data_IF_409837922959
#
_entry.id   IF_409837922959
#
_cell.length_a   1.000
_cell.length_b   1.000
_cell.length_c   1.000
_cell.angle_alpha   90.00
_cell.angle_beta   90.00
_cell.angle_gamma   90.00
#
_symmetry.space_group_name_H-M   'P 1'
#
loop_
_entity.id
_entity.type
_entity.pdbx_description
1 polymer ?
#
# COMPACT_ATOMS: atom_id res chain seq x y z
N UNK A 1 9.15 18.65 20.15
CA UNK A 1 8.99 18.47 21.40
C UNK A 1 7.66 17.18 21.04
N UNK A 2 8.01 15.46 21.15
CA UNK A 2 6.81 15.00 21.15
C UNK A 2 5.75 15.12 21.97
N UNK A 3 4.51 15.39 21.83
CA UNK A 3 3.65 14.96 23.02
C UNK A 3 3.57 13.50 23.04
N UNK A 4 3.81 12.91 24.39
CA UNK A 4 3.30 11.81 24.68
C UNK A 4 2.42 11.14 24.39
N UNK A 5 2.08 10.58 23.42
CA UNK A 5 0.85 9.78 22.60
C UNK A 5 0.45 8.94 23.62
N UNK A 6 -0.62 8.77 24.37
CA UNK A 6 -1.18 8.10 25.09
C UNK A 6 -1.27 6.51 24.41
N UNK A 7 -1.00 5.19 25.18
CA UNK A 7 -1.57 4.48 24.73
C UNK A 7 -2.50 3.36 23.58
N UNK A 8 -3.93 4.26 25.07
CA UNK A 8 -4.92 4.11 24.46
C UNK A 8 -5.67 5.15 23.12
N UNK A 9 -4.84 5.85 22.79
CA UNK A 9 -4.98 7.31 21.56
C UNK A 9 -4.27 6.54 20.43
N UNK A 10 -3.13 5.71 20.80
CA UNK A 10 -2.23 5.11 19.71
C UNK A 10 -3.58 4.28 19.16
N UNK A 11 -3.75 3.14 19.91
CA UNK A 11 -4.27 1.58 19.91
C UNK A 11 -5.40 2.36 18.90
N UNK A 12 -6.40 3.35 19.18
CA UNK A 12 -7.47 3.79 18.53
C UNK A 12 -7.44 4.50 17.48
N UNK A 13 -6.06 5.22 17.06
CA UNK A 13 -5.79 5.83 15.92
C UNK A 13 -5.55 4.58 14.66
N UNK A 14 -4.87 3.77 15.04
CA UNK A 14 -4.82 2.27 14.27
C UNK A 14 -6.35 2.06 13.91
N UNK A 15 -7.06 1.18 15.15
CA UNK A 15 -8.32 0.93 15.07
C UNK A 15 -9.30 1.70 13.50
N UNK A 16 -9.08 3.00 14.22
CA UNK A 16 -10.09 3.82 12.92
C UNK A 16 -9.46 3.66 11.66
N UNK A 17 -8.02 3.61 11.29
CA UNK A 17 -7.58 3.80 10.08
C UNK A 17 -8.23 2.23 9.34
N UNK A 18 -7.96 1.06 10.45
CA UNK A 18 -8.18 -0.17 9.70
C UNK A 18 -9.72 -0.21 9.38
N UNK A 19 -10.77 0.41 10.42
CA UNK A 19 -12.23 0.40 10.18
C UNK A 19 -12.45 1.42 9.01
N UNK A 20 -11.53 2.44 8.60
CA UNK A 20 -11.91 2.79 7.33
C UNK A 20 -11.41 2.19 6.43
N UNK A 21 -10.40 1.27 5.94
CA UNK A 21 -9.60 0.54 5.08
C UNK A 21 -11.09 -0.60 4.46
N UNK A 22 -11.51 -1.05 5.83
CA UNK A 22 -12.53 -2.01 6.01
C UNK A 22 -13.74 -1.52 5.30
N UNK A 23 -14.03 -0.08 5.62
CA UNK A 23 -15.29 0.26 5.07
C UNK A 23 -15.52 0.95 3.70
N UNK A 24 -14.43 1.07 3.25
CA UNK A 24 -13.77 1.52 2.07
C UNK A 24 -14.34 0.37 0.90
N UNK A 25 -13.84 -0.75 1.52
CA UNK A 25 -13.82 -2.26 0.67
C UNK A 25 -15.15 -2.51 0.43
N UNK A 26 -16.06 -1.96 2.25
CA UNK A 26 -17.83 -2.47 1.86
C UNK A 26 -18.12 -2.10 1.39
N UNK A 27 -18.55 -0.44 0.98
CA UNK A 27 -19.12 0.56 0.07
C UNK A 27 -18.47 0.54 -0.94
N UNK A 28 -17.51 0.00 -1.55
CA UNK A 28 -16.76 0.05 -2.67
C UNK A 28 -16.28 1.55 -3.05
N UNK A 29 -15.55 2.05 -2.14
CA UNK A 29 -15.16 3.13 -2.34
C UNK A 29 -13.82 3.48 -2.84
N UNK A 30 -13.48 3.88 -3.95
CA UNK A 30 -11.69 3.31 -4.72
C UNK A 30 -11.20 4.72 -3.92
N UNK A 31 -11.47 6.06 -4.26
CA UNK A 31 -10.94 6.98 -3.84
C UNK A 31 -10.87 7.47 -2.08
N UNK A 32 -11.53 6.29 -1.93
CA UNK A 32 -11.25 6.37 0.22
C UNK A 32 -10.32 5.52 0.36
N UNK A 33 -10.07 4.22 -0.96
CA UNK A 33 -9.68 3.03 -0.59
C UNK A 33 -8.02 3.63 -1.14
N UNK A 34 -8.45 3.84 -2.06
CA UNK A 34 -6.75 4.84 -2.76
C UNK A 34 -5.70 5.27 -1.69
N UNK A 35 -6.76 6.61 -1.65
CA UNK A 35 -6.22 7.51 -0.18
C UNK A 35 -4.99 6.76 0.75
N UNK A 36 -6.28 5.56 1.38
CA UNK A 36 -5.49 5.33 2.91
C UNK A 36 -4.29 4.41 2.15
N UNK A 37 -4.29 3.67 1.10
CA UNK A 37 -3.32 2.68 0.24
C UNK A 37 -1.79 3.63 0.33
N UNK A 38 -2.20 5.57 -0.09
CA UNK A 38 -0.72 6.14 -0.14
C UNK A 38 -0.12 6.07 1.10
N UNK A 39 0.91 5.53 1.20
CA UNK A 39 2.04 5.52 1.90
C UNK A 39 3.29 6.47 2.07
N UNK A 40 3.27 7.21 0.67
CA UNK A 40 4.27 8.17 0.66
C UNK A 40 3.47 9.94 0.57
N UNK A 41 2.52 9.53 0.23
CA UNK A 41 2.17 11.06 0.05
C UNK A 41 0.79 11.58 0.73
N UNK A 42 0.23 10.65 1.45
CA UNK A 42 -0.54 11.07 2.64
C UNK A 42 -0.87 11.93 4.35
N UNK A 43 -1.14 12.75 4.18
CA UNK A 43 -1.30 13.87 5.34
C UNK A 43 -1.75 12.79 6.35
N UNK A 44 -2.54 12.01 6.21
CA UNK A 44 -3.31 10.91 6.89
C UNK A 44 -1.72 9.86 7.83
N UNK A 45 -0.79 9.78 6.76
CA UNK A 45 0.60 9.15 7.55
C UNK A 45 1.09 9.43 8.37
N UNK A 46 1.27 10.97 8.77
CA UNK A 46 1.84 11.54 9.93
C UNK A 46 1.45 10.85 11.34
N UNK A 47 -0.20 11.00 11.63
CA UNK A 47 -0.75 10.97 12.97
C UNK A 47 -0.90 9.40 12.94
N UNK A 48 -0.95 8.51 11.86
CA UNK A 48 -0.88 6.94 11.92
C UNK A 48 0.62 6.73 12.18
N UNK A 49 1.71 6.99 11.87
CA UNK A 49 3.29 6.23 11.79
C UNK A 49 3.72 7.18 13.78
N UNK A 50 2.73 8.22 13.75
CA UNK A 50 3.48 7.84 15.43
C UNK A 50 2.72 7.26 16.73
N UNK A 51 1.67 6.30 16.10
CA UNK A 51 0.43 5.57 16.38
C UNK A 51 1.08 4.23 16.54
N UNK A 52 1.42 3.57 15.11
CA UNK A 52 2.07 2.80 14.91
C UNK A 52 3.86 3.00 15.77
N UNK A 53 4.49 3.70 15.53
CA UNK A 53 5.81 3.81 16.43
C UNK A 53 5.29 3.67 18.56
N UNK A 54 4.37 3.84 18.52
CA UNK A 54 4.19 3.93 20.45
C UNK A 54 3.54 2.40 20.23
N UNK A 55 3.26 1.78 19.71
CA UNK A 55 2.86 0.43 19.74
C UNK A 55 3.64 -0.82 18.81
N UNK A 56 4.78 -1.75 19.37
CA UNK A 56 5.44 -2.68 18.75
C UNK A 56 4.37 -3.98 18.39
N UNK A 57 3.60 -3.80 18.68
CA UNK A 57 2.40 -5.37 18.62
C UNK A 57 1.77 -4.99 18.15
N UNK A 58 1.56 -3.56 16.84
CA UNK A 58 0.38 -3.30 16.42
C UNK A 58 -0.25 -4.46 15.33
N UNK A 59 0.68 -5.39 14.54
CA UNK A 59 0.56 -6.68 13.97
C UNK A 59 -0.71 -7.75 14.23
N UNK A 60 0.04 -8.02 15.53
CA UNK A 60 -1.34 -8.72 16.35
C UNK A 60 -2.33 -7.83 16.53
N UNK A 61 -2.43 -6.65 17.12
CA UNK A 61 -3.95 -5.92 16.79
C UNK A 61 -4.75 -6.10 15.43
N UNK A 62 -4.13 -5.83 14.39
CA UNK A 62 -4.58 -5.71 13.06
C UNK A 62 -5.29 -7.23 12.77
N UNK A 63 -4.63 -7.96 12.65
CA UNK A 63 -4.67 -9.04 12.12
C UNK A 63 -5.85 -10.12 13.48
N UNK A 64 -5.81 -9.75 14.47
CA UNK A 64 -6.70 -10.23 15.10
C UNK A 64 -8.46 -9.46 15.20
N UNK A 65 -8.23 -8.03 14.62
CA UNK A 65 -9.36 -7.53 13.99
C UNK A 65 -10.10 -7.72 13.16
N UNK A 66 -9.37 -8.22 12.23
CA UNK A 66 -9.62 -8.48 10.94
C UNK A 66 -8.94 -9.48 10.26
N UNK A 67 -9.22 -10.70 10.44
CA UNK A 67 -8.72 -12.16 10.30
C UNK A 67 -8.69 -11.60 8.53
N UNK A 68 -9.80 -12.02 7.88
CA UNK A 68 -9.56 -12.00 6.34
C UNK A 68 -9.06 -10.85 5.92
N UNK A 69 -8.65 -10.15 6.23
CA UNK A 69 -7.72 -9.03 5.39
C UNK A 69 -6.48 -8.64 6.19
N UNK A 70 -5.81 -9.64 7.48
CA UNK A 70 -4.95 -9.72 7.64
C UNK A 70 -3.32 -9.51 6.69
N UNK A 71 -3.15 -11.07 5.53
CA UNK A 71 -2.42 -10.51 4.50
C UNK A 71 -2.58 -9.15 3.89
N UNK A 72 -3.02 -8.68 3.35
CA UNK A 72 -3.27 -6.75 3.01
C UNK A 72 -2.98 -5.98 4.68
N UNK A 73 -4.04 -5.92 5.44
CA UNK A 73 -3.25 -4.93 6.54
C UNK A 73 -2.29 -4.55 7.34
N UNK A 74 -1.42 -5.90 8.27
CA UNK A 74 -0.45 -6.24 8.51
C UNK A 74 0.53 -5.67 8.08
N UNK A 75 0.43 -5.85 6.81
CA UNK A 75 1.90 -5.59 6.23
C UNK A 75 1.91 -4.00 5.71
N UNK A 76 0.64 -3.60 5.25
CA UNK A 76 0.57 -2.16 4.94
C UNK A 76 0.76 -1.81 5.94
N UNK A 77 0.47 -1.51 7.33
CA UNK A 77 0.87 -1.39 8.72
C UNK A 77 2.13 -1.09 8.94
N UNK A 78 2.81 -2.22 8.99
CA UNK A 78 4.34 -1.94 8.31
C UNK A 78 5.31 -1.28 7.63
N UNK A 79 4.36 -1.46 6.29
CA UNK A 79 5.06 -0.68 5.28
C UNK A 79 4.89 1.13 5.41
N UNK A 80 3.85 1.33 5.94
CA UNK A 80 3.62 2.73 6.72
C UNK A 80 4.79 2.94 7.94
N UNK A 81 5.26 2.38 8.68
CA UNK A 81 5.70 2.04 9.67
C UNK A 81 7.64 2.63 9.21
N UNK A 82 7.61 1.50 8.51
CA UNK A 82 8.97 1.32 8.18
C UNK A 82 9.36 2.93 7.19
N UNK A 83 8.35 2.91 6.41
CA UNK A 83 8.61 4.70 5.75
C UNK A 83 8.63 5.77 6.26
N UNK A 84 7.76 6.15 7.65
CA UNK A 84 8.25 6.87 8.46
C UNK A 84 9.05 7.06 9.26
N UNK A 85 9.95 5.92 9.36
CA UNK A 85 11.77 6.05 9.92
C UNK A 85 12.71 5.84 8.86
N UNK A 86 12.19 6.18 7.62
CA UNK A 86 13.40 5.86 6.61
C UNK A 86 13.99 4.67 6.42
N UNK A 87 13.10 3.76 6.71
CA UNK A 87 13.97 2.21 6.62
C UNK A 87 13.04 1.81 5.01
N UNK A 88 13.34 2.69 4.58
CA UNK A 88 12.80 2.24 2.59
C UNK A 88 13.15 0.78 2.06
N UNK A 89 14.22 0.21 2.15
CA UNK A 89 13.71 -1.20 2.20
C UNK A 89 13.39 -2.49 2.47
N UNK A 90 13.27 -1.58 4.06
CA UNK A 90 12.15 -2.59 4.46
C UNK A 90 10.48 -2.36 3.97
N UNK A 91 10.06 -0.71 4.08
CA UNK A 91 9.24 -0.62 3.55
C UNK A 91 8.87 -0.99 2.57
N UNK A 92 9.70 -1.35 1.41
CA UNK A 92 9.11 -2.18 -0.02
C UNK A 92 8.86 -3.46 0.32
N UNK A 93 9.69 -4.14 1.06
CA UNK A 93 9.51 -5.41 1.33
C UNK A 93 8.16 -5.67 1.69
N UNK A 94 7.50 -4.97 2.84
CA UNK A 94 6.32 -5.18 3.24
C UNK A 94 5.37 -4.75 2.39
N UNK A 95 5.21 -3.75 1.70
CA UNK A 95 4.41 -2.86 1.16
C UNK A 95 4.48 -3.92 -0.44
N UNK A 96 5.43 -4.55 -0.70
CA UNK A 96 5.20 -5.58 -1.56
C UNK A 96 4.68 -6.65 -1.32
N UNK A 97 4.22 -7.08 0.01
CA UNK A 97 3.40 -8.39 0.31
C UNK A 97 1.88 -7.74 0.38
N UNK A 98 1.91 -6.15 0.64
CA UNK A 98 0.26 -5.93 0.87
C UNK A 98 -0.12 -5.75 -0.92
N UNK A 99 0.89 -5.58 -1.43
CA UNK A 99 0.31 -5.19 -2.84
C UNK A 99 -0.20 -6.51 -3.94
N UNK A 100 1.13 -7.24 -3.62
CA UNK A 100 0.69 -8.75 -3.50
C UNK A 100 -0.69 -9.57 -3.16
N UNK A 101 -1.07 -9.18 -1.83
CA UNK A 101 -2.36 -9.92 -1.23
C UNK A 101 -3.31 -8.57 -1.96
N UNK A 102 -2.99 -7.89 -2.14
CA UNK A 102 -4.74 -6.43 -2.68
C UNK A 102 -4.69 -7.02 -4.44
N UNK A 103 -3.75 -7.59 -4.64
CA UNK A 103 -3.80 -7.73 -6.38
C UNK A 103 -4.31 -9.18 -6.40
N UNK A 104 -4.36 -9.85 -5.47
CA UNK A 104 -5.20 -11.05 -4.88
C UNK A 104 -6.85 -11.00 -4.76
N UNK A 105 -7.33 -10.05 -3.82
CA UNK A 105 -8.41 -9.64 -3.50
C UNK A 105 -9.05 -9.17 -4.68
N UNK A 106 -8.40 -8.09 -5.56
CA UNK A 106 -8.76 -7.65 -6.35
C UNK A 106 -9.31 -8.36 -7.71
N UNK A 107 -8.67 -9.32 -8.16
CA UNK A 107 -9.23 -10.40 -8.48
C UNK A 107 -10.05 -10.98 -7.97
N UNK A 108 -10.83 -11.28 -6.85
CA UNK A 108 -11.93 -11.99 -6.08
C UNK A 108 -13.11 -11.35 -6.51
N UNK A 109 -12.39 -9.84 -7.02
CA UNK A 109 -14.06 -8.87 -6.83
C UNK A 109 -14.70 -8.64 -8.25
N UNK A 110 -15.77 -8.86 -8.39
CA UNK A 110 -16.93 -9.19 -9.45
C UNK A 110 -17.00 -7.70 -10.59
N UNK A 111 -16.22 -6.73 -9.69
CA UNK A 111 -16.48 -5.58 -10.67
C UNK A 111 -15.27 -4.61 -10.59
N UNK A 112 -14.97 -3.73 -11.55
CA UNK A 112 -13.48 -2.58 -11.32
C UNK A 112 -13.71 -1.71 -10.76
N UNK A 113 -14.95 -1.88 -9.00
CA UNK A 113 -14.76 -0.18 -8.71
C UNK A 113 -13.43 -0.29 -8.10
N UNK A 114 -12.08 -1.12 -7.57
CA UNK A 114 -11.25 -0.26 -6.98
C UNK A 114 -10.09 0.11 -8.08
N UNK A 115 -10.53 0.09 -9.59
CA UNK A 115 -9.50 -0.01 -9.99
C UNK A 115 -8.34 1.49 -9.78
N UNK A 116 -9.01 2.69 -9.35
CA UNK A 116 -8.41 3.57 -8.84
C UNK A 116 -7.33 3.71 -7.49
N UNK A 117 -7.93 2.25 -6.46
CA UNK A 117 -6.91 1.81 -5.54
C UNK A 117 -6.18 1.00 -6.43
N UNK A 118 -6.19 0.35 -7.43
CA UNK A 118 -5.09 -0.23 -7.75
C UNK A 118 -3.69 0.63 -8.93
N UNK A 119 -4.36 1.79 -9.39
CA UNK A 119 -3.40 2.42 -9.19
C UNK A 119 -2.61 2.92 -8.49
N UNK A 120 -3.03 3.45 -7.20
CA UNK A 120 -2.10 4.09 -5.82
C UNK A 120 -1.04 3.16 -5.64
N UNK A 121 -1.55 1.89 -5.69
CA UNK A 121 -0.68 0.58 -4.89
C UNK A 121 0.25 0.52 -6.46
N UNK A 122 0.14 0.10 -7.38
CA UNK A 122 1.54 0.12 -8.22
C UNK A 122 2.09 1.60 -8.88
N UNK A 123 1.73 3.01 -8.29
CA UNK A 123 2.24 3.84 -7.92
C UNK A 123 3.48 4.25 -6.88
N UNK A 124 2.79 3.83 -5.61
CA UNK A 124 3.25 4.00 -4.29
C UNK A 124 4.29 2.40 -4.27
N UNK A 125 4.15 1.48 -5.12
CA UNK A 125 5.32 0.51 -5.21
C UNK A 125 6.87 1.00 -5.37
N UNK A 126 6.52 1.76 -7.08
CA UNK A 126 7.39 2.16 -7.55
C UNK A 126 8.11 3.03 -6.89
N UNK A 127 7.70 4.41 -5.98
CA UNK A 127 7.87 5.48 -5.43
C UNK A 127 8.41 4.83 -4.03
N UNK A 128 8.20 3.80 -3.76
CA UNK A 128 8.80 3.30 -2.27
C UNK A 128 10.20 2.87 -2.79
N UNK A 129 10.46 2.00 -4.21
CA UNK A 129 10.93 0.68 -4.84
C UNK A 129 12.14 2.01 -4.93
N UNK A 130 12.09 3.01 -5.64
CA UNK A 130 13.22 3.98 -6.07
C UNK A 130 13.55 4.73 -4.80
N UNK A 131 13.23 4.60 -3.32
CA UNK A 131 13.67 5.25 -2.09
C UNK A 131 14.62 4.22 -1.31
N UNK A 132 14.03 2.82 -1.60
CA UNK A 132 14.83 1.87 -1.19
C UNK A 132 16.25 1.30 -2.19
N UNK A 133 15.82 1.62 -3.33
CA UNK A 133 17.21 1.60 -4.01
C UNK A 133 18.50 2.37 -4.20
N UNK A 134 17.91 3.80 -3.46
CA UNK A 134 18.99 4.77 -3.21
C UNK A 134 19.21 4.19 -1.94
N UNK A 135 18.50 3.97 -1.05
CA UNK A 135 18.99 3.79 0.80
C UNK A 135 20.24 2.38 0.34
N UNK A 136 19.73 1.51 -0.52
CA UNK A 136 20.62 0.14 -1.01
C UNK A 136 22.04 1.13 -1.35
N UNK A 137 21.72 1.39 -2.33
CA UNK A 137 23.27 2.05 -2.79
C UNK A 137 24.06 3.05 -2.27
N UNK A 138 23.49 4.01 -1.48
CA UNK A 138 23.80 4.21 -0.27
C UNK A 138 24.97 3.08 0.83
N UNK A 139 24.52 2.51 1.43
CA UNK A 139 25.11 1.13 2.19
C UNK A 139 25.82 0.44 1.26
N UNK A 140 26.21 0.64 0.08
CA UNK A 140 26.85 -0.30 -0.58
C UNK A 140 26.59 -1.87 -0.89
N UNK A 141 24.96 -1.82 -1.23
CA UNK A 141 23.96 -3.35 -1.28
C UNK A 141 24.00 -2.90 -3.07
N UNK A 142 22.94 -4.22 -3.18
CA UNK A 142 22.94 -3.74 -4.57
C UNK A 142 21.02 -3.84 -5.03
N UNK A 143 21.10 -2.37 -5.44
CA UNK A 143 19.73 -1.75 -5.79
C UNK A 143 18.74 -2.41 -6.87
N UNK A 144 17.64 -3.47 -6.11
CA UNK A 144 17.07 -4.71 -6.86
C UNK A 144 15.67 -4.33 -6.79
N UNK A 145 15.13 -3.24 -6.08
CA UNK A 145 13.65 -2.99 -5.62
C UNK A 145 13.44 -2.21 -7.23
N UNK A 146 13.74 -1.48 -7.56
CA UNK A 146 13.00 -0.75 -8.90
C UNK A 146 12.61 -2.33 -9.90
N UNK A 147 13.53 -3.23 -10.06
CA UNK A 147 13.62 -3.97 -10.74
C UNK A 147 12.56 -5.00 -10.94
N UNK A 148 12.46 -5.42 -9.31
CA UNK A 148 11.14 -5.58 -9.07
C UNK A 148 10.06 -5.63 -8.73
N UNK A 149 9.47 -4.36 -8.29
CA UNK A 149 8.26 -3.55 -8.50
C UNK A 149 8.55 -3.41 -9.98
N UNK A 150 8.91 -3.45 -11.73
CA UNK A 150 8.89 -3.61 -12.60
C UNK A 150 8.15 -4.92 -12.92
N UNK A 151 8.96 -5.83 -12.13
CA UNK A 151 8.07 -7.63 -12.28
C UNK A 151 6.18 -7.53 -11.77
N UNK A 152 6.63 -6.88 -10.91
CA UNK A 152 5.39 -6.67 -9.94
C UNK A 152 4.12 -5.82 -10.23
N UNK A 153 4.33 -4.59 -11.31
CA UNK A 153 3.77 -4.38 -12.45
C UNK A 153 3.41 -4.84 -13.90
N UNK A 154 4.07 -5.74 -14.15
CA UNK A 154 3.82 -6.84 -15.30
C UNK A 154 2.52 -7.57 -14.85
N UNK A 155 2.68 -8.57 -13.43
CA UNK A 155 1.95 -9.00 -13.01
C UNK A 155 0.65 -8.39 -13.11
N UNK A 156 0.37 -6.96 -12.48
CA UNK A 156 -0.80 -6.22 -12.35
C UNK A 156 -1.46 -6.24 -14.03
N UNK A 157 -0.99 -5.61 -15.08
CA UNK A 157 -0.88 -5.29 -15.86
C UNK A 157 -1.66 -6.87 -16.80
N UNK A 158 -0.55 -8.36 -16.37
CA UNK A 158 -1.53 -9.18 -17.04
C UNK A 158 -2.52 -9.81 -15.95
N UNK A 159 -2.90 -9.06 -15.15
CA UNK A 159 -4.45 -9.16 -14.02
C UNK A 159 -5.43 -8.40 -15.10
N UNK A 160 -5.27 -7.44 -15.54
CA UNK A 160 -6.31 -6.09 -15.75
C UNK A 160 -6.61 -6.84 -17.52
N UNK A 161 -5.64 -7.21 -18.08
CA UNK A 161 -5.70 -7.82 -19.19
C UNK A 161 -6.67 -9.08 -19.65
N UNK A 162 -7.03 -9.65 -18.23
CA UNK A 162 -7.46 -10.52 -18.00
C UNK A 162 -9.13 -10.11 -17.56
N UNK A 163 -8.68 -9.40 -16.67
CA UNK A 163 -10.30 -8.95 -15.94
C UNK A 163 -11.31 -8.09 -17.09
N UNK A 164 -10.51 -7.08 -18.06
CA UNK A 164 -11.19 -6.26 -19.44
C UNK A 164 -11.06 -6.99 -20.54
N UNK A 165 -12.19 -6.92 -20.91
CA UNK A 165 -12.31 -7.05 -22.19
C UNK A 165 -12.21 -6.16 -23.09
N UNK A 166 -10.71 -5.58 -24.35
CA UNK A 166 -10.52 -5.20 -24.85
C UNK A 166 -11.20 -3.40 -25.21
N UNK A 167 -12.44 -3.45 -25.09
CA UNK A 167 -12.23 -2.01 -24.90
C UNK A 167 -11.85 -0.44 -23.64
N UNK A 168 -12.12 -0.86 -23.08
CA UNK A 168 -12.20 -0.67 -21.34
C UNK A 168 -10.30 -0.89 -21.23
N UNK A 169 -9.70 -1.52 -21.88
CA UNK A 169 -8.33 -1.83 -21.74
C UNK A 169 -7.73 -0.64 -22.63
N UNK A 170 -8.03 -0.04 -23.76
CA UNK A 170 -7.61 1.00 -24.43
C UNK A 170 -7.50 2.40 -23.94
N UNK A 171 -8.82 2.80 -23.32
CA UNK A 171 -8.64 3.88 -22.85
C UNK A 171 -7.91 4.30 -21.33
N UNK A 172 -7.97 2.68 -20.61
CA UNK A 172 -7.05 2.91 -19.41
C UNK A 172 -5.53 2.72 -20.20
N UNK A 173 -5.24 2.02 -20.80
CA UNK A 173 -3.98 1.83 -21.42
C UNK A 173 -3.35 3.61 -22.10
N UNK A 174 -4.13 3.98 -22.63
CA UNK A 174 -3.99 5.32 -23.21
C UNK A 174 -3.61 6.82 -21.77
N UNK A 175 -4.35 6.43 -20.81
CA UNK A 175 -4.61 6.92 -19.26
C UNK A 175 -3.14 6.24 -18.79
N UNK A 176 -2.84 5.40 -18.59
CA UNK A 176 -1.45 3.98 -17.95
C UNK A 176 0.21 4.66 -19.15
N UNK A 177 -0.26 5.08 -20.45
CA UNK A 177 1.04 5.92 -20.99
C UNK A 177 1.17 7.17 -20.15
N UNK A 178 0.93 7.50 -19.55
CA UNK A 178 0.89 8.51 -18.49
C UNK A 178 1.81 7.58 -17.13
N UNK A 179 1.25 6.45 -17.03
CA UNK A 179 2.32 5.80 -15.65
C UNK A 179 3.35 5.61 -16.23
N UNK A 180 4.35 5.97 -17.44
CA UNK A 180 5.74 5.46 -17.95
C UNK A 180 5.92 6.53 -17.90
N UNK A 181 5.02 7.79 -17.72
CA UNK A 181 5.84 9.28 -17.72
C UNK A 181 6.08 9.95 -16.90
N UNK A 182 5.81 9.39 -15.60
CA UNK A 182 5.87 9.91 -14.72
C UNK A 182 6.90 9.24 -13.77
#
# INVERSE_FOLDING_TARGET
MAAYLSMGEAQRRIGDYLSRVTNAISCSDAAALASLLSVSSAPASTPLSDALAAIPDFPRLAGDRYPDLADLLVPLLRAIHFHSIQRFADAYSSFEKASNAFLQEFRNWETPWAMEAMHTVALEIRLIAEKADRELATNGKNPDKLQAAGSFLMKVFGTLAVCYRSKDLCSLLNQNLVFLSI
#
